data_IF_491991802198
#
_entry.id   IF_491991802198
#
_cell.length_a   1.000
_cell.length_b   1.000
_cell.length_c   1.000
_cell.angle_alpha   90.00
_cell.angle_beta   90.00
_cell.angle_gamma   90.00
#
_symmetry.space_group_name_H-M   'P 1'
#
loop_
_entity.id
_entity.type
_entity.pdbx_description
1 polymer ?
#
# COMPACT_ATOMS: atom_id res chain seq x y z
N UNK A 1 12.39 -26.46 23.54
CA UNK A 1 12.20 -25.26 22.28
C UNK A 1 13.59 -24.56 22.13
N UNK A 2 14.59 -24.70 21.06
CA UNK A 2 15.62 -23.59 20.98
C UNK A 2 15.75 -23.02 19.80
N UNK A 3 16.86 -22.01 19.46
CA UNK A 3 16.62 -21.17 18.39
C UNK A 3 16.34 -21.76 17.11
N UNK A 4 17.48 -23.22 17.11
CA UNK A 4 17.36 -24.17 16.13
C UNK A 4 15.99 -24.65 15.67
N UNK A 5 15.32 -24.78 16.65
CA UNK A 5 13.42 -25.52 16.34
C UNK A 5 13.43 -24.67 15.64
N UNK A 6 13.34 -22.98 16.47
CA UNK A 6 12.55 -21.95 15.93
C UNK A 6 12.72 -21.70 14.76
N UNK A 7 13.92 -21.54 13.63
CA UNK A 7 14.43 -21.61 12.75
C UNK A 7 14.23 -22.32 11.28
N UNK A 8 13.61 -23.93 11.83
CA UNK A 8 13.26 -25.08 11.06
C UNK A 8 12.04 -24.84 11.15
N UNK A 9 10.97 -24.45 12.18
CA UNK A 9 9.83 -24.38 11.98
C UNK A 9 9.31 -23.08 10.83
N UNK A 10 9.77 -22.25 10.75
CA UNK A 10 9.47 -20.79 9.96
C UNK A 10 10.66 -21.24 8.62
N UNK A 11 11.17 -22.49 8.31
CA UNK A 11 11.83 -22.78 7.64
C UNK A 11 10.79 -23.58 6.30
N UNK A 12 10.54 -24.65 7.20
CA UNK A 12 9.36 -25.29 6.80
C UNK A 12 7.87 -24.46 6.40
N UNK A 13 7.43 -23.70 7.11
CA UNK A 13 6.94 -22.05 6.45
C UNK A 13 6.90 -21.84 5.31
N UNK A 14 8.30 -22.14 4.72
CA UNK A 14 8.95 -21.48 3.50
C UNK A 14 8.53 -22.22 2.53
N UNK A 15 8.51 -23.39 2.16
CA UNK A 15 8.31 -24.56 1.70
C UNK A 15 6.80 -24.54 1.23
N UNK A 16 6.39 -23.66 0.47
CA UNK A 16 4.70 -23.59 0.35
C UNK A 16 4.84 -23.54 -1.60
N UNK A 17 4.17 -24.13 -2.26
CA UNK A 17 3.75 -24.36 -3.74
C UNK A 17 3.18 -22.46 -4.06
N UNK A 18 3.98 -21.79 -4.78
CA UNK A 18 3.89 -20.91 -5.17
C UNK A 18 3.05 -20.88 -6.51
N UNK A 19 2.00 -19.75 -6.82
CA UNK A 19 1.65 -19.71 -8.28
C UNK A 19 2.85 -19.52 -9.42
N UNK A 20 2.41 -20.33 -10.54
CA UNK A 20 3.66 -19.93 -11.56
C UNK A 20 3.65 -18.56 -11.80
N UNK A 21 4.97 -18.22 -12.22
CA UNK A 21 5.47 -16.67 -12.05
C UNK A 21 5.82 -15.65 -11.13
N UNK A 22 5.33 -16.30 -9.43
CA UNK A 22 5.49 -16.09 -8.30
C UNK A 22 6.99 -16.45 -7.82
N UNK A 23 7.30 -15.28 -7.17
CA UNK A 23 8.85 -16.04 -6.28
C UNK A 23 7.97 -15.14 -4.66
N UNK A 24 8.87 -15.97 -3.66
CA UNK A 24 9.21 -15.75 -2.48
C UNK A 24 9.45 -14.15 -1.78
N UNK A 25 9.32 -13.67 -1.19
CA UNK A 25 10.24 -12.08 -1.34
C UNK A 25 10.54 -12.14 0.37
N UNK A 26 9.28 -12.39 1.27
CA UNK A 26 9.70 -12.42 3.14
C UNK A 26 8.66 -13.83 3.51
N UNK A 27 8.76 -14.47 4.39
CA UNK A 27 8.71 -14.87 5.50
C UNK A 27 8.52 -14.33 6.95
N UNK A 28 7.36 -13.90 7.38
CA UNK A 28 7.36 -12.81 8.65
C UNK A 28 7.22 -14.01 9.37
N UNK A 29 7.40 -14.29 10.87
CA UNK A 29 6.61 -15.20 12.17
C UNK A 29 5.67 -14.50 12.29
N UNK A 30 4.37 -14.28 12.81
CA UNK A 30 3.33 -13.88 13.89
C UNK A 30 3.41 -14.34 14.95
N UNK A 31 3.11 -15.85 14.99
CA UNK A 31 2.85 -16.32 16.42
C UNK A 31 3.69 -18.06 15.81
N UNK A 32 3.48 -18.94 17.10
CA UNK A 32 3.59 -19.97 17.24
C UNK A 32 2.59 -20.90 18.36
N UNK A 33 2.49 -21.89 17.47
CA UNK A 33 1.92 -23.20 18.70
C UNK A 33 2.35 -23.79 18.89
N UNK A 34 2.37 -24.56 20.44
CA UNK A 34 3.07 -25.48 21.14
C UNK A 34 2.33 -26.34 21.72
N UNK A 35 1.64 -27.79 21.36
CA UNK A 35 1.23 -28.98 21.94
C UNK A 35 -0.49 -28.22 21.66
N UNK A 36 -0.53 -27.53 20.63
CA UNK A 36 -2.29 -27.06 20.40
C UNK A 36 -2.15 -26.08 21.27
N UNK A 37 -1.62 -25.00 22.00
CA UNK A 37 -1.43 -23.98 22.35
C UNK A 37 -1.24 -22.81 21.44
N UNK A 38 -2.27 -21.86 20.83
CA UNK A 38 -1.88 -20.85 20.00
C UNK A 38 -1.17 -19.62 20.28
N UNK A 39 -1.03 -18.82 19.92
CA UNK A 39 -0.86 -17.14 20.04
C UNK A 39 0.36 -17.03 20.80
N UNK A 40 1.34 -18.18 21.05
CA UNK A 40 2.71 -17.97 21.40
C UNK A 40 3.54 -16.86 20.51
N UNK A 41 4.45 -15.98 21.12
CA UNK A 41 4.69 -15.01 20.34
C UNK A 41 6.54 -15.74 20.38
N UNK A 42 6.69 -16.03 21.52
CA UNK A 42 8.50 -16.77 21.68
C UNK A 42 8.31 -17.44 22.81
N UNK A 43 8.58 -19.15 21.59
CA UNK A 43 8.77 -20.09 22.19
C UNK A 43 9.96 -20.52 23.01
N UNK A 44 10.73 -19.65 22.66
CA UNK A 44 12.27 -20.15 23.04
C UNK A 44 12.04 -20.53 24.58
N UNK A 45 12.46 -21.33 24.89
CA UNK A 45 12.96 -22.04 26.38
C UNK A 45 11.78 -22.69 26.35
N UNK A 46 10.73 -23.04 25.96
CA UNK A 46 9.67 -23.23 26.50
C UNK A 46 9.82 -25.16 26.17
N UNK A 47 8.92 -25.70 26.79
CA UNK A 47 8.91 -27.31 26.51
C UNK A 47 7.82 -27.96 25.38
N UNK A 48 8.10 -28.28 24.64
CA UNK A 48 6.91 -28.78 23.81
C UNK A 48 7.36 -29.80 22.75
N UNK A 49 6.19 -30.82 22.51
CA UNK A 49 6.54 -31.77 21.95
C UNK A 49 6.60 -30.99 20.35
N UNK A 50 5.19 -31.07 20.15
CA UNK A 50 4.81 -30.07 18.98
C UNK A 50 5.35 -28.39 18.43
N UNK A 51 5.88 -28.15 17.37
CA UNK A 51 5.91 -26.90 17.57
C UNK A 51 5.55 -26.58 16.14
N UNK A 52 4.90 -25.32 15.92
CA UNK A 52 4.16 -24.71 14.35
C UNK A 52 4.44 -23.30 14.48
N UNK A 53 4.87 -23.07 13.57
CA UNK A 53 4.84 -21.63 12.92
C UNK A 53 3.95 -20.88 11.95
N UNK A 54 2.87 -20.00 12.38
CA UNK A 54 2.30 -19.16 11.85
C UNK A 54 3.17 -18.42 11.36
N UNK A 55 3.24 -18.07 9.85
CA UNK A 55 4.23 -17.05 8.96
C UNK A 55 2.57 -16.38 8.52
N UNK A 56 3.31 -14.67 7.62
CA UNK A 56 2.86 -13.98 6.79
C UNK A 56 3.90 -14.38 5.83
N UNK A 57 3.13 -14.51 4.71
CA UNK A 57 4.25 -15.11 3.63
C UNK A 57 4.00 -13.87 2.42
N UNK A 58 4.86 -13.19 1.91
CA UNK A 58 4.49 -12.38 0.99
C UNK A 58 5.67 -12.86 -0.48
N UNK A 59 4.75 -13.07 -1.80
CA UNK A 59 5.62 -13.52 -2.74
C UNK A 59 5.22 -12.22 -3.58
N UNK A 60 6.26 -12.46 -4.76
CA UNK A 60 5.80 -11.38 -5.79
C UNK A 60 6.15 -11.63 -7.41
N UNK A 61 5.74 -10.86 -8.37
CA UNK A 61 5.97 -11.45 -10.08
C UNK A 61 7.52 -11.81 -10.05
N UNK A 62 7.93 -12.49 -10.25
CA UNK A 62 9.54 -13.08 -10.51
C UNK A 62 10.02 -11.97 -11.97
N UNK A 63 9.49 -11.89 -12.67
CA UNK A 63 9.42 -10.82 -13.56
C UNK A 63 10.35 -9.37 -13.27
N UNK A 64 9.30 -9.33 -12.18
CA UNK A 64 9.61 -7.73 -11.57
C UNK A 64 10.43 -7.55 -10.87
N UNK A 65 11.19 -8.67 -10.17
CA UNK A 65 12.16 -9.08 -9.46
C UNK A 65 13.09 -8.96 -10.21
N UNK A 66 13.43 -9.72 -11.25
CA UNK A 66 14.34 -10.03 -12.08
C UNK A 66 14.98 -9.11 -12.64
N UNK A 67 13.64 -7.96 -12.66
CA UNK A 67 14.26 -7.09 -14.02
C UNK A 67 14.85 -5.76 -12.83
N UNK A 68 14.09 -5.40 -11.77
CA UNK A 68 14.58 -4.51 -10.76
C UNK A 68 16.37 -5.28 -10.21
N UNK A 69 16.34 -6.14 -9.99
CA UNK A 69 17.62 -7.17 -9.79
C UNK A 69 18.76 -6.55 -10.76
N UNK A 70 18.42 -6.72 -12.19
CA UNK A 70 19.03 -6.42 -13.57
C UNK A 70 19.73 -4.89 -13.52
N UNK A 71 18.82 -4.20 -13.50
CA UNK A 71 18.49 -2.43 -13.12
C UNK A 71 19.33 -1.95 -12.22
N UNK A 72 20.03 -2.62 -10.91
CA UNK A 72 20.45 -2.57 -9.77
C UNK A 72 21.89 -3.10 -10.21
N UNK A 73 21.84 -4.46 -10.93
CA UNK A 73 23.75 -4.58 -10.91
C UNK A 73 24.18 -3.82 -12.26
N UNK A 74 22.93 -3.69 -13.27
CA UNK A 74 23.48 -2.58 -14.47
C UNK A 74 24.40 -1.13 -14.10
N UNK A 75 24.16 -1.09 -13.07
CA UNK A 75 24.32 0.09 -12.50
C UNK A 75 25.60 -0.23 -11.35
N UNK A 76 26.31 -1.10 -11.70
CA UNK A 76 27.39 -1.58 -10.77
C UNK A 76 27.08 -1.96 -9.18
N UNK A 77 25.94 -2.13 -8.88
CA UNK A 77 25.74 -2.31 -7.13
C UNK A 77 25.17 -3.64 -7.15
N UNK A 78 25.04 -4.38 -5.82
CA UNK A 78 25.39 -5.33 -5.65
C UNK A 78 24.04 -5.61 -4.27
N UNK A 79 22.96 -5.74 -4.58
CA UNK A 79 21.64 -5.65 -4.10
C UNK A 79 22.09 -6.75 -2.58
N UNK A 80 21.95 -6.66 -1.84
CA UNK A 80 22.12 -7.54 -0.54
C UNK A 80 20.96 -8.30 0.03
N UNK A 81 19.84 -7.73 0.25
CA UNK A 81 18.41 -7.95 0.46
C UNK A 81 17.61 -7.06 -0.24
N UNK A 82 16.27 -7.87 -0.64
CA UNK A 82 15.09 -7.25 -0.71
C UNK A 82 14.00 -6.66 0.43
N UNK A 83 13.23 -5.91 0.28
CA UNK A 83 12.47 -5.60 1.12
C UNK A 83 10.96 -5.43 0.47
N UNK A 84 9.63 -5.51 0.98
CA UNK A 84 8.61 -5.05 0.63
C UNK A 84 8.41 -3.67 0.93
N UNK A 85 7.66 -2.65 0.20
CA UNK A 85 7.92 -1.55 0.57
C UNK A 85 6.76 -1.36 1.67
N UNK A 86 5.71 -1.60 1.63
CA UNK A 86 5.14 -1.28 2.56
C UNK A 86 5.20 -1.49 3.84
N UNK A 87 5.83 -3.04 3.97
CA UNK A 87 6.15 -3.51 5.39
C UNK A 87 7.49 -2.52 5.73
N UNK A 88 8.78 -1.85 5.24
CA UNK A 88 9.62 -1.41 5.24
C UNK A 88 9.06 0.35 5.77
N UNK A 89 8.06 1.25 5.11
CA UNK A 89 7.23 2.02 5.60
C UNK A 89 6.66 1.91 6.64
N UNK A 90 5.99 1.30 6.58
CA UNK A 90 4.84 0.89 8.39
C UNK A 90 5.88 0.99 9.05
N UNK A 91 7.44 0.17 9.08
CA UNK A 91 8.58 0.12 10.29
C UNK A 91 8.95 1.71 10.53
N UNK A 92 9.01 2.44 9.68
CA UNK A 92 9.58 3.51 9.84
C UNK A 92 8.47 4.73 10.26
N UNK A 93 7.44 4.42 9.87
CA UNK A 93 6.30 5.36 10.16
C UNK A 93 5.61 5.22 11.46
N UNK A 94 5.03 3.87 11.70
CA UNK A 94 4.44 3.15 13.06
C UNK A 94 5.40 3.11 13.75
N UNK A 95 4.86 3.46 15.30
CA UNK A 95 5.80 3.21 16.30
C UNK A 95 5.54 1.77 16.76
N UNK A 96 5.96 1.25 17.53
CA UNK A 96 6.02 -0.16 18.20
C UNK A 96 4.39 0.04 18.93
N UNK A 97 4.30 0.61 18.98
CA UNK A 97 2.92 0.69 19.82
C UNK A 97 1.65 0.84 19.24
N UNK A 98 1.47 1.32 18.21
CA UNK A 98 0.57 1.36 17.31
C UNK A 98 0.50 0.34 16.49
N UNK A 99 1.42 -0.50 15.70
CA UNK A 99 1.36 -1.73 15.49
C UNK A 99 0.91 -2.67 16.67
N UNK A 100 1.06 -2.65 17.95
CA UNK A 100 0.81 -3.26 19.17
C UNK A 100 -0.57 -3.26 18.64
N UNK A 101 -1.06 -2.42 18.85
CA UNK A 101 -3.06 -1.82 19.01
C UNK A 101 -3.97 -1.97 18.03
N UNK A 102 -3.16 -2.06 16.58
CA UNK A 102 -3.53 -2.26 15.32
C UNK A 102 -3.43 -1.01 14.42
N UNK A 103 -2.83 -1.04 13.39
CA UNK A 103 -2.74 -0.03 12.37
C UNK A 103 -2.49 -0.56 11.02
N UNK A 104 -3.50 0.29 10.00
CA UNK A 104 -3.58 -0.12 8.49
C UNK A 104 -2.35 1.26 7.89
N UNK A 105 -1.49 0.83 7.02
CA UNK A 105 -0.14 1.63 6.43
C UNK A 105 -0.93 1.63 5.33
N UNK A 106 -1.22 2.56 4.59
CA UNK A 106 -1.87 3.17 2.89
C UNK A 106 -0.71 3.69 2.36
N UNK A 107 0.52 3.28 1.49
CA UNK A 107 1.38 4.11 0.93
C UNK A 107 0.58 4.22 -0.86
N UNK A 108 0.45 5.67 -0.85
CA UNK A 108 -0.35 6.19 -2.15
C UNK A 108 0.84 6.61 -3.26
N UNK A 109 1.00 5.48 -4.21
CA UNK A 109 2.36 6.35 -5.24
C UNK A 109 1.36 6.53 -6.59
N UNK A 110 2.47 6.68 -7.35
CA UNK A 110 2.12 7.13 -8.94
C UNK A 110 0.93 5.94 -9.15
N UNK A 111 1.68 4.35 -9.08
CA UNK A 111 1.36 3.77 -9.89
C UNK A 111 0.55 2.83 -9.23
N UNK A 112 0.43 2.33 -8.01
CA UNK A 112 -0.01 1.48 -7.21
C UNK A 112 -0.18 2.17 -5.91
N UNK A 113 -0.64 1.65 -4.66
CA UNK A 113 -1.36 1.66 -4.02
C UNK A 113 -1.28 0.35 -2.90
N UNK A 114 -0.02 0.53 -1.83
CA UNK A 114 0.16 -0.43 -1.39
C UNK A 114 -0.31 -0.45 0.48
N UNK A 115 -0.77 -1.59 0.65
CA UNK A 115 -1.61 -1.75 2.21
C UNK A 115 -0.62 -2.43 2.78
N UNK A 116 -0.68 -2.43 4.00
CA UNK A 116 0.04 -2.89 5.18
C UNK A 116 -0.91 -2.91 6.47
N UNK A 117 -1.14 -4.72 7.09
CA UNK A 117 -1.83 -3.98 8.47
C UNK A 117 -1.14 -5.41 9.20
N UNK A 118 -1.27 -4.00 10.28
CA UNK A 118 -0.58 -5.09 11.46
C UNK A 118 -1.50 -5.08 12.84
N UNK A 119 -1.35 -6.16 13.37
CA UNK A 119 -2.17 -6.02 14.67
C UNK A 119 -0.64 -7.19 15.70
N UNK A 120 -0.86 -7.01 16.76
CA UNK A 120 -0.29 -7.91 18.07
C UNK A 120 1.33 -7.75 17.51
N UNK A 121 1.74 -6.25 17.19
CA UNK A 121 2.90 -6.26 16.87
C UNK A 121 3.84 -6.66 15.51
N UNK A 122 2.75 -7.33 14.63
CA UNK A 122 3.49 -7.81 13.62
C UNK A 122 2.47 -7.39 12.09
N UNK A 123 2.98 -7.72 11.38
CA UNK A 123 2.38 -7.58 9.61
C UNK A 123 1.16 -9.13 9.80
N UNK A 124 0.28 -8.71 9.46
CA UNK A 124 -0.91 -9.91 9.29
C UNK A 124 -1.70 -9.75 7.98
N UNK A 125 -1.59 -8.58 7.29
CA UNK A 125 -2.31 -8.22 5.80
C UNK A 125 -1.36 -7.76 4.98
N UNK A 126 -1.20 -8.30 3.73
CA UNK A 126 -0.30 -7.06 3.03
C UNK A 126 -1.21 -7.51 1.55
N UNK A 127 -1.33 -6.21 0.72
CA UNK A 127 -1.48 -6.00 -0.86
C UNK A 127 -1.49 -4.85 -1.39
N UNK A 128 -1.41 -5.02 -3.15
CA UNK A 128 -1.06 -3.82 -3.91
C UNK A 128 -2.17 -4.23 -4.74
N UNK A 129 -2.46 -2.90 -4.88
CA UNK A 129 -3.63 -2.02 -5.93
C UNK A 129 -2.87 -1.56 -6.98
N UNK A 130 -3.15 -1.61 -8.27
CA UNK A 130 -2.76 -0.97 -9.41
C UNK A 130 -3.19 0.09 -9.71
N UNK A 131 -3.55 0.87 -8.27
CA UNK A 131 -3.94 2.39 -8.92
C UNK A 131 -3.10 3.28 -7.84
N UNK A 132 -2.81 4.12 -8.51
CA UNK A 132 -2.02 5.48 -7.76
C UNK A 132 -2.91 6.94 -8.38
N UNK A 133 -1.71 7.96 -8.17
CA UNK A 133 -1.86 9.40 -8.66
C UNK A 133 -1.60 9.51 -9.83
N UNK A 134 -1.25 8.88 -10.78
CA UNK A 134 -1.33 8.58 -12.42
C UNK A 134 -2.84 8.27 -12.68
N UNK A 135 -3.74 7.73 -12.32
CA UNK A 135 -5.00 7.65 -12.84
C UNK A 135 -5.59 8.93 -12.30
N UNK A 136 -5.69 9.73 -11.58
CA UNK A 136 -5.75 10.68 -11.09
C UNK A 136 -5.79 12.02 -12.29
N UNK A 137 -4.46 11.98 -12.73
CA UNK A 137 -3.86 12.75 -13.63
C UNK A 137 -4.26 12.39 -14.81
N UNK A 138 -4.66 11.05 -15.38
CA UNK A 138 -4.54 10.64 -16.75
C UNK A 138 -6.34 11.31 -16.70
N UNK A 139 -7.42 10.77 -15.74
CA UNK A 139 -8.76 12.15 -15.93
C UNK A 139 -8.31 12.98 -16.08
N UNK A 140 -7.60 13.49 -15.36
CA UNK A 140 -8.04 15.18 -15.46
C UNK A 140 -7.36 15.38 -16.88
N UNK A 141 -6.52 14.75 -17.52
CA UNK A 141 -5.88 14.87 -18.60
C UNK A 141 -7.06 14.74 -19.86
N UNK A 142 -8.05 13.39 -19.73
CA UNK A 142 -8.97 13.14 -20.72
C UNK A 142 -10.23 14.14 -20.48
N UNK A 143 -10.97 14.06 -19.17
CA UNK A 143 -11.87 15.34 -19.18
C UNK A 143 -11.38 16.46 -19.40
N UNK A 144 -10.64 17.23 -19.71
CA UNK A 144 -10.10 18.49 -20.09
C UNK A 144 -9.47 18.41 -21.81
N UNK A 145 -9.07 17.43 -21.75
CA UNK A 145 -8.60 17.47 -23.33
C UNK A 145 -7.01 18.25 -23.13
N UNK A 146 -6.15 17.84 -22.23
CA UNK A 146 -4.87 18.21 -21.79
C UNK A 146 -3.94 17.21 -22.18
N UNK A 147 -2.21 17.66 -22.36
CA UNK A 147 -1.38 16.75 -21.86
C UNK A 147 -1.01 16.55 -20.63
N UNK A 148 -0.71 14.76 -20.69
CA UNK A 148 -0.50 14.12 -19.17
C UNK A 148 0.27 15.35 -18.07
N UNK A 149 1.17 15.99 -18.30
CA UNK A 149 2.40 16.63 -17.40
C UNK A 149 1.41 17.84 -17.20
N UNK A 150 0.56 18.46 -18.41
CA UNK A 150 -0.35 19.99 -17.58
C UNK A 150 -1.07 19.15 -16.88
N UNK A 151 -1.94 18.82 -16.68
CA UNK A 151 -2.94 17.74 -16.26
C UNK A 151 -1.95 17.12 -14.52
N UNK A 152 -1.21 17.04 -14.75
CA UNK A 152 -0.52 16.81 -13.14
C UNK A 152 0.33 18.16 -12.57
N UNK A 153 0.61 18.91 -13.27
CA UNK A 153 0.43 20.32 -12.66
C UNK A 153 -0.54 20.78 -12.24
N UNK A 154 -1.72 20.78 -12.72
CA UNK A 154 -2.54 21.43 -12.61
C UNK A 154 -3.63 20.46 -11.26
N UNK A 155 -3.14 18.85 -11.00
CA UNK A 155 -3.79 18.35 -10.04
C UNK A 155 -2.77 18.61 -8.83
N UNK A 156 -0.82 18.89 -9.11
CA UNK A 156 -0.56 19.33 -7.55
C UNK A 156 -1.11 20.92 -7.25
N UNK A 157 -1.21 21.45 -8.07
CA UNK A 157 -1.80 22.90 -7.70
C UNK A 157 -3.03 23.29 -6.96
N UNK A 158 -4.21 22.88 -7.96
CA UNK A 158 -5.46 22.91 -7.69
C UNK A 158 -6.34 21.66 -7.06
N UNK A 159 -5.84 20.96 -6.86
CA UNK A 159 -6.35 18.99 -6.98
C UNK A 159 -6.97 19.41 -5.35
N UNK A 160 -7.97 19.01 -5.20
CA UNK A 160 -8.92 18.37 -3.81
C UNK A 160 -9.93 18.15 -4.28
N UNK A 161 -10.00 16.93 -3.37
CA UNK A 161 -11.26 15.88 -3.43
C UNK A 161 -12.75 16.24 -2.24
N UNK A 162 -12.64 17.29 -2.24
CA UNK A 162 -13.50 18.43 -1.52
C UNK A 162 -14.32 19.18 -2.27
N UNK A 163 -14.83 19.04 -2.80
CA UNK A 163 -15.65 19.84 -4.23
C UNK A 163 -16.58 20.87 -3.17
N UNK A 164 -17.40 20.52 -2.47
CA UNK A 164 -17.78 21.45 -1.60
C UNK A 164 -17.05 22.38 -0.61
N UNK A 165 -15.92 22.02 -0.88
CA UNK A 165 -15.17 23.36 -0.16
C UNK A 165 -14.60 24.52 -1.20
N UNK A 166 -14.35 23.77 -2.68
CA UNK A 166 -13.94 24.96 -3.83
C UNK A 166 -15.27 25.93 -4.44
N UNK A 167 -14.25 26.86 -3.96
CA UNK A 167 -15.22 28.20 -4.50
C UNK A 167 -15.13 28.44 -6.14
N UNK A 168 -16.48 28.22 -6.50
CA UNK A 168 -16.96 28.17 -7.73
C UNK A 168 -16.99 29.28 -8.18
N UNK A 169 -15.97 30.58 -8.20
CA UNK A 169 -15.57 31.60 -8.66
C UNK A 169 -13.77 31.56 -8.93
N UNK A 170 -12.92 30.31 -8.39
CA UNK A 170 -11.58 30.07 -8.85
C UNK A 170 -11.97 29.56 -10.22
N UNK A 171 -11.54 30.32 -11.17
CA UNK A 171 -11.60 29.51 -12.42
C UNK A 171 -9.54 29.16 -12.33
N UNK A 172 -9.23 28.15 -12.85
CA UNK A 172 -7.86 28.09 -13.82
C UNK A 172 -8.14 27.68 -15.40
N UNK A 173 -7.08 28.76 -16.18
CA UNK A 173 -7.05 28.78 -17.30
C UNK A 173 -6.29 27.43 -18.26
N UNK A 174 -6.93 26.45 -18.95
CA UNK A 174 -6.10 25.05 -19.98
C UNK A 174 -6.48 25.37 -20.86
N UNK A 175 -5.52 24.87 -21.90
CA UNK A 175 -5.72 24.89 -23.05
C UNK A 175 -5.57 23.57 -23.86
N UNK A 176 -6.87 23.13 -24.26
CA UNK A 176 -7.22 21.91 -24.80
C UNK A 176 -6.74 21.73 -25.87
N UNK A 177 -6.11 20.25 -26.38
CA UNK A 177 -5.76 19.99 -27.59
C UNK A 177 -6.28 19.76 -28.42
N UNK A 178 -7.30 19.65 -28.94
CA UNK A 178 -8.49 20.22 -29.74
C UNK A 178 -8.94 21.66 -29.93
N UNK A 179 -8.18 22.12 -29.54
CA UNK A 179 -8.52 23.44 -29.42
C UNK A 179 -7.77 24.63 -29.52
N UNK A 180 -7.42 26.00 -30.45
CA UNK A 180 -6.57 26.85 -30.30
C UNK A 180 -6.89 27.70 -29.22
N UNK A 181 -7.80 27.69 -28.67
CA UNK A 181 -8.45 28.95 -28.25
C UNK A 181 -8.39 28.29 -26.43
N UNK A 182 -7.77 29.32 -25.41
CA UNK A 182 -7.81 28.87 -23.68
C UNK A 182 -9.35 28.77 -23.24
N UNK A 183 -9.84 27.72 -22.79
CA UNK A 183 -11.18 27.46 -21.87
C UNK A 183 -10.58 27.73 -20.09
N UNK A 184 -11.46 28.31 -19.48
CA UNK A 184 -11.47 28.15 -17.93
C UNK A 184 -12.38 27.24 -17.65
N UNK A 185 -11.90 26.28 -16.90
CA UNK A 185 -12.71 25.83 -16.01
C UNK A 185 -12.53 26.06 -14.59
N UNK A 186 -13.51 25.47 -13.90
CA UNK A 186 -13.88 25.72 -12.18
C UNK A 186 -12.86 25.34 -11.50
N UNK A 187 -12.36 25.04 -10.21
CA UNK A 187 -11.52 24.48 -9.25
C UNK A 187 -12.56 23.39 -8.82
N UNK A 188 -13.57 23.93 -8.66
CA UNK A 188 -15.14 23.01 -8.48
C UNK A 188 -15.26 21.53 -9.27
N UNK A 189 -15.28 22.01 -10.69
CA UNK A 189 -14.96 20.86 -11.66
C UNK A 189 -13.89 19.78 -11.64
N UNK A 190 -12.95 20.53 -11.37
CA UNK A 190 -11.79 19.45 -10.86
C UNK A 190 -11.66 18.88 -9.74
N UNK A 191 -12.06 19.35 -8.77
CA UNK A 191 -12.21 18.50 -7.46
C UNK A 191 -13.37 17.47 -7.60
N UNK A 192 -14.49 18.00 -8.14
CA UNK A 192 -15.61 16.69 -8.56
C UNK A 192 -14.74 15.59 -9.36
N UNK A 193 -13.86 15.13 -10.19
CA UNK A 193 -13.55 14.78 -11.24
C UNK A 193 -12.54 13.94 -10.03
N UNK A 194 -11.52 14.53 -9.44
CA UNK A 194 -10.46 14.46 -8.32
C UNK A 194 -11.40 13.16 -7.38
N UNK A 195 -12.53 13.81 -6.54
CA UNK A 195 -13.03 12.90 -5.68
C UNK A 195 -13.64 11.53 -6.14
N UNK A 196 -14.21 12.04 -7.43
CA UNK A 196 -14.50 10.26 -7.80
C UNK A 196 -13.10 9.44 -8.27
N UNK A 197 -12.88 9.28 -8.32
CA UNK A 197 -11.14 8.78 -8.62
C UNK A 197 -11.01 8.50 -7.22
N UNK A 198 -10.96 9.24 -5.96
CA UNK A 198 -10.65 9.40 -4.48
C UNK A 198 -11.57 8.11 -3.98
N UNK A 199 -12.91 8.13 -4.32
CA UNK A 199 -13.90 7.30 -3.69
C UNK A 199 -13.45 6.05 -4.28
N UNK A 200 -13.31 6.01 -5.61
CA UNK A 200 -12.93 4.87 -6.39
C UNK A 200 -11.76 4.19 -5.83
N UNK A 201 -10.73 4.70 -5.08
CA UNK A 201 -9.66 4.35 -4.92
C UNK A 201 -9.83 3.70 -3.31
N UNK A 202 -10.72 4.56 -2.51
CA UNK A 202 -11.48 4.22 -1.49
C UNK A 202 -11.66 2.68 -1.46
N UNK A 203 -13.06 2.73 -2.03
CA UNK A 203 -13.89 1.54 -2.39
C UNK A 203 -13.05 0.34 -2.64
N UNK A 204 -11.34 0.57 -2.91
CA UNK A 204 -11.18 -0.79 -3.44
C UNK A 204 -10.22 -1.14 -2.30
N UNK A 205 -9.81 -0.09 -1.71
CA UNK A 205 -8.78 -0.27 -0.52
C UNK A 205 -9.82 -1.19 0.74
N UNK A 206 -10.68 -0.80 0.67
CA UNK A 206 -11.57 -1.32 1.53
C UNK A 206 -12.41 -2.15 1.24
N UNK A 207 -12.19 -3.25 -0.29
CA UNK A 207 -12.61 -4.44 -1.01
C UNK A 207 -11.34 -5.19 -0.50
N UNK A 208 -9.92 -5.08 -0.54
CA UNK A 208 -8.92 -5.44 -0.54
C UNK A 208 -9.02 -6.09 1.52
N UNK A 209 -9.38 -5.13 1.87
CA UNK A 209 -9.61 -5.10 3.44
C UNK A 209 -10.35 -6.11 3.80
N UNK A 210 -11.89 -6.18 3.19
CA UNK A 210 -12.36 -7.09 3.30
C UNK A 210 -12.35 -8.40 3.30
N UNK A 211 -11.53 -9.23 4.43
CA UNK A 211 -11.10 -10.69 4.44
C UNK A 211 -11.60 -11.20 6.01
N UNK A 212 -11.38 -12.47 5.98
CA UNK A 212 -11.45 -12.95 7.48
C UNK A 212 -10.78 -12.63 8.23
N UNK A 213 -9.11 -12.32 8.01
CA UNK A 213 -7.97 -11.67 8.57
C UNK A 213 -8.03 -10.52 9.70
N UNK A 214 -8.85 -9.61 8.60
CA UNK A 214 -8.61 -8.27 9.03
C UNK A 214 -10.43 -7.82 9.38
N UNK A 215 -11.49 -8.23 9.30
CA UNK A 215 -12.82 -8.26 9.39
C UNK A 215 -13.08 -8.35 11.11
N UNK A 216 -12.39 -8.33 12.05
CA UNK A 216 -12.33 -8.33 12.97
C UNK A 216 -11.83 -8.24 13.69
N UNK A 217 -10.67 -7.40 13.73
CA UNK A 217 -10.11 -6.01 13.80
C UNK A 217 -10.23 -5.15 14.52
N UNK A 218 -9.69 -4.49 15.80
CA UNK A 218 -9.89 -3.25 16.08
C UNK A 218 -8.75 -2.53 15.55
N UNK A 219 -8.89 -1.55 14.61
CA UNK A 219 -7.79 -0.82 13.72
C UNK A 219 -8.25 0.42 15.09
N UNK A 220 -6.96 0.66 15.43
CA UNK A 220 -7.04 2.04 16.21
C UNK A 220 -6.97 3.49 15.68
N UNK A 221 -5.58 3.09 14.35
CA UNK A 221 -5.11 3.70 13.21
C UNK A 221 -5.07 3.47 11.53
N UNK A 222 -5.25 4.57 10.99
CA UNK A 222 -5.27 4.52 9.75
C UNK A 222 -4.24 5.69 9.56
N UNK A 223 -2.58 4.99 8.78
CA UNK A 223 -1.54 6.18 8.01
C UNK A 223 -1.66 5.90 7.02
N UNK A 224 -1.88 6.80 5.84
CA UNK A 224 -1.39 7.46 4.56
C UNK A 224 0.14 8.23 4.29
N UNK A 225 0.37 7.42 3.86
CA UNK A 225 1.86 7.88 2.53
C UNK A 225 1.75 7.95 1.46
N UNK A 226 2.75 8.27 0.87
CA UNK A 226 3.43 8.65 -0.81
C UNK A 226 3.04 9.55 -1.05
N UNK A 227 3.32 10.03 -2.67
CA UNK A 227 3.31 11.52 -3.03
C UNK A 227 1.63 11.93 -3.52
N UNK A 228 0.73 10.70 -3.47
CA UNK A 228 -0.80 11.09 -3.92
C UNK A 228 -1.63 11.18 -2.14
N UNK A 229 -0.86 10.83 -1.43
CA UNK A 229 -1.58 11.20 0.01
C UNK A 229 -1.88 12.80 0.50
N UNK A 230 -0.33 13.69 -0.22
CA UNK A 230 -0.82 15.13 -0.22
C UNK A 230 -1.93 15.72 -0.70
N UNK A 231 -2.49 15.05 -1.83
CA UNK A 231 -4.09 15.68 -2.33
C UNK A 231 -4.79 15.88 -0.95
N UNK A 232 -5.07 17.65 -1.14
CA UNK A 232 -6.49 17.51 -0.04
C UNK A 232 -7.68 17.34 -0.23
N UNK A 233 -8.69 16.65 0.99
CA UNK A 233 -9.72 15.89 1.16
C UNK A 233 -9.32 14.25 1.25
N UNK A 234 -8.20 14.07 0.44
CA UNK A 234 -8.29 12.28 0.43
C UNK A 234 -7.80 11.57 2.24
N UNK A 235 -7.47 12.46 2.68
CA UNK A 235 -7.19 11.79 4.30
C UNK A 235 -8.62 11.88 4.65
N UNK A 236 -9.49 12.68 4.79
CA UNK A 236 -10.69 12.51 5.28
C UNK A 236 -11.84 11.68 4.62
N UNK A 237 -11.56 11.00 3.21
CA UNK A 237 -12.59 10.46 2.31
C UNK A 237 -12.21 9.35 3.36
N UNK A 238 -11.04 8.77 3.66
CA UNK A 238 -10.44 7.19 4.16
C UNK A 238 -10.86 7.19 5.69
N UNK A 239 -11.45 8.15 6.58
CA UNK A 239 -12.16 8.23 7.70
C UNK A 239 -13.55 7.62 7.97
#
# INVERSE_FOLDING_TARGET
VTQSDIDNAVKIAKHIDLEEGKELIHVIPQSFSLDGMQGIRNPLGMHATELKASCHIIAGSKNNICNLNKSILEADIQPTNQVVGSVATARALLTAKEREEGAIMIDIGASTTDVAVFNNGSVIHTDSIPMGGNLFTSDIATAFDIDFNEAEKIKINHGSATPERALSTNTINIKPLTYDESVEITERELAQLIKERANELVRLIAYKLENDVVDNLEIEQIVLTGGCSKLDGLVQLMR
#
